data_IF_893203675014
#
_entry.id   IF_893203675014
#
_cell.length_a   1.000
_cell.length_b   1.000
_cell.length_c   1.000
_cell.angle_alpha   90.00
_cell.angle_beta   90.00
_cell.angle_gamma   90.00
#
_symmetry.space_group_name_H-M   'P 1'
#
loop_
_entity.id
_entity.type
_entity.pdbx_description
1 polymer ?
#
# COMPACT_ATOMS: atom_id res chain seq x y z
N UNK A 1 -1.07 20.76 -2.81
CA UNK A 1 -1.29 20.14 -4.35
C UNK A 1 -0.08 19.05 -3.57
N UNK A 2 0.08 17.44 -3.64
CA UNK A 2 1.02 16.51 -3.09
C UNK A 2 1.55 16.35 -4.41
N UNK A 3 2.87 16.93 -3.54
CA UNK A 3 4.20 16.60 -4.54
C UNK A 3 4.51 14.65 -4.56
N UNK A 4 4.77 14.81 -5.79
CA UNK A 4 5.29 12.85 -6.14
C UNK A 4 7.11 13.12 -6.61
N UNK A 5 7.43 12.30 -5.27
CA UNK A 5 8.74 11.94 -5.18
C UNK A 5 8.90 10.42 -5.16
N UNK A 6 10.75 10.22 -5.46
CA UNK A 6 10.72 8.51 -5.27
C UNK A 6 12.05 8.25 -4.20
N UNK A 7 11.81 7.15 -3.67
CA UNK A 7 13.04 6.70 -2.79
C UNK A 7 13.32 5.53 -3.03
N UNK A 8 14.61 4.97 -2.95
CA UNK A 8 14.44 3.58 -2.83
C UNK A 8 14.86 2.85 -1.96
N UNK A 9 14.35 3.93 -0.67
CA UNK A 9 14.57 3.01 0.89
C UNK A 9 14.00 1.83 1.23
N UNK A 10 13.83 0.89 1.45
CA UNK A 10 13.15 -0.41 1.98
C UNK A 10 11.64 -0.34 2.22
N UNK A 11 10.78 0.08 1.98
CA UNK A 11 9.59 0.99 2.50
C UNK A 11 9.41 0.40 4.44
N UNK A 12 9.64 -0.67 4.90
CA UNK A 12 9.33 -0.25 6.13
C UNK A 12 10.25 -0.17 6.92
N UNK A 13 11.24 0.54 5.99
CA UNK A 13 12.07 1.81 6.42
C UNK A 13 11.88 2.99 6.85
N UNK A 14 10.55 3.19 5.75
CA UNK A 14 10.45 4.53 5.80
C UNK A 14 9.93 5.20 7.06
N UNK A 15 10.29 6.83 7.30
CA UNK A 15 9.48 6.95 8.00
C UNK A 15 8.71 8.41 7.86
N UNK A 16 8.05 8.94 9.04
CA UNK A 16 6.85 10.17 9.24
C UNK A 16 5.98 10.14 8.01
N UNK A 17 5.51 8.67 7.94
CA UNK A 17 4.46 8.75 6.92
C UNK A 17 3.20 7.28 6.92
N UNK A 18 2.63 7.13 6.19
CA UNK A 18 1.80 5.89 6.13
C UNK A 18 2.73 4.87 4.74
N UNK A 19 2.89 3.70 5.51
CA UNK A 19 3.70 2.93 4.68
C UNK A 19 2.35 1.99 4.24
N UNK A 20 2.19 2.05 3.19
CA UNK A 20 1.17 1.17 1.74
C UNK A 20 2.07 -0.24 1.35
N UNK A 21 1.40 -1.00 2.03
CA UNK A 21 1.51 -2.57 2.00
C UNK A 21 0.44 -3.38 1.07
N UNK A 22 1.26 -3.80 -0.33
CA UNK A 22 -0.57 -4.57 -1.23
C UNK A 22 -0.33 -5.63 -0.39
N UNK A 23 -1.76 -6.00 -0.86
CA UNK A 23 -1.91 -7.39 0.02
C UNK A 23 -2.88 -8.35 -1.13
N UNK A 24 -3.42 -9.30 -1.00
CA UNK A 24 -4.05 -10.26 -1.74
C UNK A 24 -4.94 -10.77 -0.59
N UNK A 25 -6.14 -11.31 -1.21
CA UNK A 25 -7.13 -12.31 -0.83
C UNK A 25 -6.41 -13.54 -0.34
N UNK A 26 -5.58 -14.28 -0.95
CA UNK A 26 -4.69 -15.46 -0.25
C UNK A 26 -3.84 -15.24 0.64
N UNK A 27 -3.79 -14.63 1.68
CA UNK A 27 -2.59 -14.63 2.76
C UNK A 27 -1.76 -15.53 2.79
N UNK A 28 -2.11 -16.76 2.55
CA UNK A 28 -1.45 -17.46 3.48
C UNK A 28 -0.33 -17.71 2.49
N UNK A 29 -0.63 -17.23 1.33
CA UNK A 29 0.69 -17.94 0.27
C UNK A 29 1.51 -16.36 0.02
N UNK A 30 1.28 -15.21 0.73
CA UNK A 30 2.24 -14.49 0.55
C UNK A 30 3.35 -14.15 1.07
N UNK A 31 4.26 -14.28 0.51
CA UNK A 31 6.10 -14.83 1.03
C UNK A 31 6.44 -13.44 0.53
N UNK A 32 6.05 -12.63 -0.75
CA UNK A 32 6.78 -11.89 -1.36
C UNK A 32 7.13 -10.35 -0.29
N UNK A 33 8.48 -9.63 -0.83
CA UNK A 33 8.26 -8.13 -0.60
C UNK A 33 7.13 -7.60 -1.03
N UNK A 34 6.75 -6.14 -0.12
CA UNK A 34 6.80 -5.61 1.38
C UNK A 34 6.60 -6.43 2.11
N UNK A 35 5.64 -7.49 2.35
CA UNK A 35 4.92 -8.43 3.28
C UNK A 35 5.66 -8.88 4.11
N UNK A 36 6.94 -9.75 3.33
CA UNK A 36 7.66 -10.68 4.60
C UNK A 36 8.10 -9.45 5.21
N UNK A 37 8.85 -8.33 4.77
CA UNK A 37 9.59 -7.51 5.76
C UNK A 37 8.41 -6.79 7.19
N UNK A 38 7.37 -6.46 6.80
CA UNK A 38 6.56 -5.94 7.66
C UNK A 38 6.19 -7.52 8.75
N UNK A 39 6.14 -8.54 7.89
CA UNK A 39 5.65 -9.61 9.21
C UNK A 39 7.25 -9.95 10.09
N UNK A 40 8.43 -8.91 9.66
CA UNK A 40 9.64 -9.32 10.74
C UNK A 40 9.77 -7.94 11.62
N UNK A 41 9.24 -7.10 10.67
CA UNK A 41 9.86 -5.67 11.50
C UNK A 41 8.56 -5.21 12.32
N UNK A 42 7.32 -5.92 12.16
CA UNK A 42 6.09 -5.53 12.47
C UNK A 42 5.10 -6.46 13.01
N UNK A 43 5.20 -7.40 13.84
CA UNK A 43 4.57 -8.58 14.01
C UNK A 43 3.29 -7.86 14.57
N UNK A 44 2.99 -6.99 15.15
CA UNK A 44 1.97 -6.74 16.00
C UNK A 44 0.92 -6.16 14.50
N UNK A 45 1.24 -4.92 13.91
CA UNK A 45 0.34 -5.25 12.80
C UNK A 45 0.17 -5.84 11.47
N UNK A 46 0.92 -6.61 11.79
CA UNK A 46 0.94 -8.07 10.38
C UNK A 46 0.08 -9.08 11.34
N UNK A 47 -0.26 -9.10 12.71
CA UNK A 47 -0.89 -10.04 12.72
C UNK A 47 -2.34 -9.52 13.14
N UNK A 48 -2.49 -8.03 13.55
CA UNK A 48 -3.82 -8.00 13.44
C UNK A 48 -4.18 -7.52 11.92
N UNK A 49 -4.00 -7.64 10.40
CA UNK A 49 -4.08 -7.55 9.22
C UNK A 49 -4.85 -8.60 9.14
N UNK A 50 -3.86 -9.95 9.50
CA UNK A 50 -4.43 -11.38 8.90
C UNK A 50 -5.78 -11.85 9.98
N UNK A 51 -5.61 -11.31 11.25
CA UNK A 51 -6.88 -11.78 11.49
C UNK A 51 -8.20 -11.04 11.37
N UNK A 52 -8.06 -9.71 10.79
CA UNK A 52 -9.08 -9.12 9.85
C UNK A 52 -9.39 -9.61 8.74
N UNK A 53 -8.74 -10.09 8.04
CA UNK A 53 -8.98 -10.35 6.67
C UNK A 53 -9.29 -12.49 7.05
N UNK A 54 -8.87 -13.13 7.70
CA UNK A 54 -9.40 -14.40 8.22
C UNK A 54 -11.04 -14.28 8.96
N UNK A 55 -11.24 -13.38 9.46
CA UNK A 55 -12.58 -13.00 9.70
C UNK A 55 -13.79 -12.94 8.96
N UNK A 56 -13.30 -11.98 8.06
CA UNK A 56 -14.03 -11.02 7.41
C UNK A 56 -14.21 -10.85 6.00
N UNK A 57 -12.48 -11.50 5.04
CA UNK A 57 -12.14 -11.67 4.09
C UNK A 57 -11.70 -10.11 3.84
N UNK A 58 -11.36 -10.06 2.43
CA UNK A 58 -10.77 -8.39 2.11
C UNK A 58 -11.29 -8.60 0.90
N UNK A 59 -12.03 -7.45 0.24
CA UNK A 59 -12.38 -7.04 -1.08
C UNK A 59 -11.49 -5.71 -1.62
N UNK A 60 -11.82 -5.12 -3.29
CA UNK A 60 -11.06 -4.16 -3.53
C UNK A 60 -11.72 -3.31 -2.81
N UNK A 61 -10.76 -2.15 -2.51
CA UNK A 61 -11.27 -0.59 -1.87
C UNK A 61 -11.48 -1.10 -0.30
N UNK A 62 -11.18 -2.36 0.16
CA UNK A 62 -11.28 -2.42 1.34
C UNK A 62 -10.37 -2.38 1.93
N UNK A 63 -9.19 -1.19 2.66
CA UNK A 63 -8.45 -1.09 3.55
C UNK A 63 -8.12 -1.07 4.22
N UNK A 64 -7.03 -1.82 5.50
CA UNK A 64 -6.84 -1.87 6.38
C UNK A 64 -5.94 -0.98 7.17
N UNK A 65 -6.31 -0.29 8.44
CA UNK A 65 -5.39 0.42 9.07
C UNK A 65 -4.87 -0.09 10.01
N UNK A 66 -3.47 -0.23 10.24
CA UNK A 66 -2.96 -1.06 11.45
C UNK A 66 -1.81 0.22 12.08
N UNK A 67 -1.90 0.20 13.50
CA UNK A 67 -0.46 0.95 14.24
C UNK A 67 0.31 0.27 14.54
N UNK A 68 1.57 0.58 14.20
CA UNK A 68 2.71 -0.07 14.14
C UNK A 68 2.83 0.18 15.54
N UNK A 69 4.09 -0.42 15.85
CA UNK A 69 5.15 -0.38 16.99
C UNK A 69 6.33 0.18 16.74
N UNK A 70 5.94 0.63 15.77
CA UNK A 70 6.94 2.21 15.37
C UNK A 70 5.82 3.34 15.06
N UNK A 71 6.24 4.22 15.41
CA UNK A 71 5.52 5.37 14.85
C UNK A 71 4.61 5.06 13.32
N UNK A 72 4.64 5.05 12.26
CA UNK A 72 4.58 4.85 10.86
C UNK A 72 3.22 3.82 11.16
N UNK A 73 2.17 4.16 11.07
CA UNK A 73 1.09 3.36 10.69
C UNK A 73 0.89 2.88 9.34
N UNK A 74 0.60 1.38 9.38
CA UNK A 74 0.76 0.87 8.03
C UNK A 74 -0.93 0.53 7.34
N UNK A 75 -1.17 0.51 6.21
CA UNK A 75 -1.87 0.90 5.36
C UNK A 75 -2.13 -0.63 4.30
N UNK A 76 -2.58 -1.42 4.96
CA UNK A 76 -2.59 -2.67 4.26
C UNK A 76 -4.24 -2.49 2.91
N UNK A 77 -2.99 -2.66 1.31
CA UNK A 77 -3.96 -2.15 0.66
C UNK A 77 -4.41 -3.49 -0.67
N UNK A 78 -5.36 -3.76 -0.85
CA UNK A 78 -5.73 -4.90 -1.45
C UNK A 78 -5.47 -4.24 -3.22
N UNK A 79 -4.91 -4.85 -3.67
CA UNK A 79 -4.20 -4.14 -5.18
C UNK A 79 -4.28 -6.07 -5.90
N UNK A 80 -4.49 -7.23 -5.63
CA UNK A 80 -4.49 -8.06 -6.51
C UNK A 80 -5.90 -9.28 -5.88
N UNK A 81 -6.53 -10.20 -6.60
CA UNK A 81 -7.33 -10.76 -6.00
C UNK A 81 -6.45 -12.15 -5.18
N UNK A 82 -5.99 -12.78 -6.06
CA UNK A 82 -4.81 -13.85 -6.25
C UNK A 82 -3.79 -13.81 -5.95
N UNK A 83 -2.70 -14.83 -5.12
CA UNK A 83 -1.53 -14.92 -4.73
C UNK A 83 -0.78 -14.87 -5.69
N UNK A 84 -1.32 -15.24 -6.88
CA UNK A 84 -0.66 -16.08 -7.62
C UNK A 84 -1.03 -14.54 -9.83
N UNK A 85 -1.80 -14.28 -9.45
CA UNK A 85 -2.10 -13.42 -10.22
C UNK A 85 -1.32 -11.74 -10.04
N UNK A 86 -1.41 -10.78 -11.23
CA UNK A 86 -0.58 -9.91 -11.30
C UNK A 86 -1.45 -8.77 -10.74
N UNK A 87 -0.90 -7.65 -10.21
CA UNK A 87 -1.70 -6.35 -9.71
C UNK A 87 -2.79 -5.62 -10.64
N UNK A 88 -3.78 -5.90 -10.04
CA UNK A 88 -5.12 -5.00 -10.81
C UNK A 88 -5.38 -3.56 -10.70
N UNK A 89 -5.23 -3.20 -12.00
CA UNK A 89 -5.51 -1.47 -11.91
C UNK A 89 -6.68 -0.67 -11.30
N UNK A 90 -7.83 -1.90 -11.16
CA UNK A 90 -8.84 -1.25 -10.94
C UNK A 90 -9.24 -1.88 -9.23
N UNK A 91 -8.58 -2.33 -8.62
CA UNK A 91 -8.04 -2.51 -7.49
C UNK A 91 -7.05 -1.25 -6.78
N UNK A 92 -6.43 -1.12 -7.36
CA UNK A 92 -5.28 0.11 -7.12
C UNK A 92 -6.38 1.10 -7.06
N UNK A 93 -7.26 1.39 -8.10
CA UNK A 93 -8.27 2.82 -8.22
C UNK A 93 -8.89 2.91 -6.96
N UNK A 94 -9.19 1.62 -6.61
CA UNK A 94 -10.60 1.40 -5.46
C UNK A 94 -10.06 1.88 -4.33
N UNK A 95 -8.82 1.62 -4.36
CA UNK A 95 -8.40 1.68 -3.05
C UNK A 95 -7.57 3.44 -3.07
N UNK A 96 -7.01 3.64 -4.29
CA UNK A 96 -6.95 4.93 -3.37
C UNK A 96 -8.33 6.03 -3.74
N UNK A 97 -9.28 5.96 -4.10
CA UNK A 97 -10.50 6.40 -3.78
C UNK A 97 -11.21 6.52 -2.68
N UNK A 98 -10.81 4.99 -1.67
CA UNK A 98 -10.82 5.19 -0.46
C UNK A 98 -10.07 5.59 0.58
N UNK A 99 -9.03 6.03 0.03
CA UNK A 99 -7.78 6.72 0.58
C UNK A 99 -8.14 8.31 0.42
N UNK A 100 -8.67 8.81 -0.74
CA UNK A 100 -9.44 9.92 -0.95
C UNK A 100 -10.36 10.45 -0.40
N UNK A 101 -11.07 9.81 -0.01
CA UNK A 101 -12.31 9.66 0.97
C UNK A 101 -11.77 9.81 2.47
N UNK A 102 -10.66 9.11 2.63
CA UNK A 102 -10.58 8.97 4.39
C UNK A 102 -9.13 9.65 4.69
N UNK A 103 -8.84 10.77 4.51
CA UNK A 103 -7.60 11.39 4.31
C UNK A 103 -6.73 11.48 5.40
N UNK A 104 -5.15 11.09 5.76
CA UNK A 104 -4.83 10.94 6.79
C UNK A 104 -4.08 12.45 7.46
N UNK A 105 -5.22 13.30 8.53
CA UNK A 105 -4.72 14.48 8.59
C UNK A 105 -3.25 14.94 9.55
N UNK A 106 -3.31 14.22 10.22
CA UNK A 106 -1.81 14.05 11.29
C UNK A 106 -0.52 13.58 9.97
N UNK A 107 -0.37 12.77 8.94
CA UNK A 107 0.14 12.63 8.08
C UNK A 107 0.76 13.85 7.33
N UNK A 108 1.91 13.68 6.58
CA UNK A 108 2.39 14.43 5.82
C UNK A 108 2.51 13.56 4.22
N UNK A 109 2.80 12.33 4.68
CA UNK A 109 3.63 11.67 3.84
C UNK A 109 2.93 10.20 3.45
N UNK A 110 2.68 9.80 2.62
CA UNK A 110 1.92 8.62 1.73
C UNK A 110 3.61 7.63 1.11
N UNK A 111 3.75 6.76 1.56
CA UNK A 111 4.62 5.72 0.77
C UNK A 111 3.84 4.55 0.05
N UNK A 112 4.21 4.91 -1.38
CA UNK A 112 3.23 3.78 -1.63
C UNK A 112 4.62 3.31 -3.08
N UNK A 113 4.42 1.64 -3.11
CA UNK A 113 5.21 1.12 -3.99
C UNK A 113 4.75 1.40 -5.57
N UNK A 114 5.98 1.73 -5.55
CA UNK A 114 6.05 2.34 -7.37
C UNK A 114 5.67 0.89 -7.93
N UNK A 115 4.71 0.42 -8.17
CA UNK A 115 3.79 -0.87 -8.81
C UNK A 115 4.19 -0.43 -10.50
N UNK A 116 4.29 -1.22 -11.50
CA UNK A 116 4.46 -1.13 -12.24
C UNK A 116 6.36 -0.74 -12.96
N UNK A 117 6.92 -0.29 -11.84
CA UNK A 117 8.22 -0.11 -11.60
C UNK A 117 9.35 -1.27 -12.48
N UNK A 118 8.78 -2.31 -12.15
CA UNK A 118 9.46 -3.84 -11.90
C UNK A 118 8.47 -4.30 -13.37
N UNK A 119 8.84 -5.09 -14.21
CA UNK A 119 8.53 -5.44 -15.15
C UNK A 119 7.22 -6.72 -14.19
N UNK A 120 7.64 -7.74 -13.69
CA UNK A 120 6.73 -8.96 -12.63
C UNK A 120 5.61 -7.92 -12.16
N UNK A 121 5.51 -6.84 -11.82
CA UNK A 121 4.32 -6.27 -11.54
C UNK A 121 2.99 -6.62 -12.38
N UNK A 122 3.45 -6.46 -13.58
CA UNK A 122 2.08 -6.86 -14.70
C UNK A 122 1.11 -5.05 -15.39
N UNK A 123 1.52 -4.35 -14.94
CA UNK A 123 1.01 -3.30 -15.31
C UNK A 123 2.10 -1.99 -15.75
N UNK A 124 1.61 -1.07 -16.61
CA UNK A 124 2.27 -0.15 -17.09
C UNK A 124 2.44 1.28 -15.73
N UNK A 125 3.51 1.42 -14.87
CA UNK A 125 4.03 2.72 -13.96
C UNK A 125 2.79 3.89 -14.27
N UNK A 126 3.28 4.55 -15.81
CA UNK A 126 2.65 5.60 -16.18
C UNK A 126 0.66 5.22 -16.03
N UNK A 127 0.62 4.46 -15.97
CA UNK A 127 -1.24 3.89 -15.54
C UNK A 127 -1.24 4.09 -13.84
N UNK A 128 -0.16 4.04 -12.93
CA UNK A 128 -0.66 3.63 -11.48
C UNK A 128 -0.34 5.48 -11.19
N UNK A 129 0.80 6.05 -11.91
CA UNK A 129 0.66 7.07 -11.40
C UNK A 129 -0.39 8.16 -12.07
N UNK A 130 -1.18 8.25 -12.79
CA UNK A 130 -2.00 8.64 -13.31
C UNK A 130 -3.27 8.83 -12.57
N UNK A 131 -3.32 7.54 -11.65
CA UNK A 131 -4.38 7.06 -10.90
C UNK A 131 -4.40 7.94 -9.66
N UNK A 132 -3.00 7.86 -9.22
CA UNK A 132 -2.63 8.66 -7.75
C UNK A 132 -2.63 9.76 -8.43
N UNK A 133 -2.54 10.54 -9.02
CA UNK A 133 -2.45 11.70 -9.55
C UNK A 133 -3.82 12.46 -9.37
N UNK A 134 -4.95 11.33 -9.95
CA UNK A 134 -6.41 11.44 -10.12
C UNK A 134 -6.94 11.95 -8.87
N UNK A 135 -6.52 10.84 -7.84
CA UNK A 135 -7.24 10.51 -6.56
C UNK A 135 -6.59 11.38 -5.50
N UNK A 136 -5.43 11.63 -5.59
CA UNK A 136 -4.64 12.21 -4.45
C UNK A 136 -3.64 13.51 -4.70
N UNK A 137 -4.16 13.88 -5.99
CA UNK A 137 -2.98 15.63 -6.32
C UNK A 137 -3.74 16.63 -5.17
N UNK A 138 -5.07 16.68 -5.04
CA UNK A 138 -5.69 17.76 -4.34
C UNK A 138 -5.25 17.65 -2.61
N UNK A 139 -4.97 16.82 -2.32
CA UNK A 139 -4.41 16.12 -0.88
C UNK A 139 -3.23 16.84 -0.26
N UNK A 140 -2.95 17.07 0.94
CA UNK A 140 -1.83 18.00 1.66
C UNK A 140 -0.70 17.16 1.70
N UNK A 141 -0.96 15.80 1.79
CA UNK A 141 -0.07 14.55 1.93
C UNK A 141 1.00 14.39 0.70
N UNK A 142 2.16 14.21 0.91
CA UNK A 142 3.54 13.90 -0.18
C UNK A 142 3.46 12.68 -0.66
N UNK A 143 2.65 12.25 -1.83
CA UNK A 143 3.17 11.02 -2.08
C UNK A 143 4.72 10.24 -2.88
N UNK A 144 5.30 9.17 -2.11
CA UNK A 144 6.80 9.01 -2.14
C UNK A 144 6.45 7.66 -2.66
N UNK A 145 6.70 7.49 -3.83
CA UNK A 145 6.72 6.21 -4.75
C UNK A 145 8.57 5.25 -4.32
N UNK A 146 8.20 4.08 -3.68
CA UNK A 146 9.17 3.04 -3.14
C UNK A 146 9.29 2.27 -4.34
N UNK A 147 10.73 2.12 -4.83
CA UNK A 147 10.77 1.48 -5.29
C UNK A 147 11.39 0.09 -5.37
N UNK A 148 11.54 -0.23 -3.84
CA UNK A 148 12.31 -1.37 -3.48
C UNK A 148 10.83 -1.62 -2.11
N UNK A 149 10.28 -2.18 -2.63
CA UNK A 149 9.02 -2.83 -2.06
C UNK A 149 8.69 -4.46 -2.17
#
# INVERSE_FOLDING_TARGET
MAVLLYTNMPIALCEKGVLVCPICTQLKMMTNYPISEFRKTDVIAYGHMMGVVEENGVQKGQLIFSNSNTDEPILWFPMHKLYNTRYKLDWIESGLETIAKYRFHDKHRIYFPAIGYYEEDGLVQEDVLELVQKHLSDGKEDVIFVTHY
#
